data_IF_370098662581
#
_entry.id   IF_370098662581
#
_cell.length_a   1.000
_cell.length_b   1.000
_cell.length_c   1.000
_cell.angle_alpha   90.00
_cell.angle_beta   90.00
_cell.angle_gamma   90.00
#
_symmetry.space_group_name_H-M   'P 1'
#
loop_
_entity.id
_entity.type
_entity.pdbx_description
1 polymer ?
#
# COMPACT_ATOMS: atom_id res chain seq x y z
N UNK A 1 11.03 19.12 -21.16
CA UNK A 1 10.53 19.59 -22.21
C UNK A 1 10.25 18.34 -22.81
N UNK A 2 9.04 17.85 -23.61
CA UNK A 2 8.91 16.83 -24.23
C UNK A 2 8.21 16.89 -25.86
N UNK A 3 9.24 15.73 -26.87
CA UNK A 3 8.52 15.95 -28.24
C UNK A 3 7.16 15.29 -28.68
N UNK A 4 6.32 15.98 -29.04
CA UNK A 4 5.18 15.94 -29.58
C UNK A 4 4.35 16.23 -31.49
N UNK A 5 3.94 15.04 -31.38
CA UNK A 5 3.16 15.89 -33.25
C UNK A 5 2.19 16.58 -32.89
N UNK A 6 2.43 17.80 -33.66
CA UNK A 6 1.16 18.47 -34.11
C UNK A 6 0.19 18.66 -35.49
N UNK A 7 -0.73 19.23 -35.31
CA UNK A 7 -1.16 19.80 -36.78
C UNK A 7 -0.09 20.26 -37.62
N UNK A 8 1.15 20.84 -36.97
CA UNK A 8 2.40 21.54 -37.96
C UNK A 8 3.54 20.78 -37.91
N UNK A 9 3.12 19.79 -37.75
CA UNK A 9 5.09 18.96 -37.67
C UNK A 9 4.90 18.82 -35.83
N UNK A 10 6.03 18.79 -35.93
CA UNK A 10 6.70 17.73 -34.88
C UNK A 10 7.22 19.48 -34.02
N UNK A 11 6.58 19.50 -32.42
CA UNK A 11 7.28 21.02 -31.46
C UNK A 11 7.55 19.83 -30.27
N UNK A 12 8.52 20.82 -29.58
CA UNK A 12 8.97 20.49 -28.18
C UNK A 12 7.59 21.56 -27.51
N UNK A 13 6.84 20.68 -26.08
CA UNK A 13 6.28 21.39 -25.53
C UNK A 13 6.94 20.85 -23.64
N UNK A 14 6.22 21.97 -22.85
CA UNK A 14 6.91 21.55 -21.29
C UNK A 14 5.91 19.99 -21.56
N UNK A 15 6.39 18.86 -20.57
CA UNK A 15 5.94 17.80 -19.98
C UNK A 15 4.67 18.68 -18.66
N UNK A 16 3.44 18.37 -19.08
CA UNK A 16 2.19 18.61 -18.14
C UNK A 16 2.14 17.33 -17.47
N UNK A 17 2.80 15.90 -17.51
CA UNK A 17 2.78 14.98 -16.66
C UNK A 17 4.32 15.24 -15.48
N UNK A 18 4.90 16.16 -15.89
CA UNK A 18 6.08 16.37 -15.11
C UNK A 18 5.78 16.75 -13.75
N UNK A 19 4.92 18.06 -13.98
CA UNK A 19 4.21 18.73 -12.68
C UNK A 19 3.09 20.14 -12.95
N UNK A 20 2.16 19.67 -12.29
CA UNK A 20 1.25 21.28 -12.18
C UNK A 20 1.95 22.55 -11.44
N UNK A 21 1.56 23.68 -12.49
CA UNK A 21 2.04 24.83 -12.51
C UNK A 21 0.20 25.43 -11.77
N UNK A 22 0.71 26.10 -10.58
CA UNK A 22 -0.73 26.59 -10.29
C UNK A 22 -0.62 28.14 -10.77
N UNK A 23 -2.28 28.55 -11.29
CA UNK A 23 -2.32 29.81 -12.23
C UNK A 23 -3.64 29.97 -11.16
N UNK A 24 -3.85 31.29 -10.54
CA UNK A 24 -3.15 31.38 -9.57
C UNK A 24 -2.10 30.59 -8.50
N UNK A 25 -1.51 31.49 -7.88
CA UNK A 25 -0.47 30.72 -6.72
C UNK A 25 -1.44 30.66 -5.83
N UNK A 26 -1.62 29.24 -5.32
CA UNK A 26 -2.32 29.00 -3.64
C UNK A 26 -1.38 29.39 -2.87
N UNK A 27 -2.46 30.33 -1.58
CA UNK A 27 -2.20 30.81 -0.24
C UNK A 27 -2.14 29.86 0.87
N UNK A 28 -1.52 29.90 1.93
CA UNK A 28 -1.58 28.90 3.18
C UNK A 28 -3.18 28.66 3.28
N UNK A 29 -4.12 29.67 3.36
CA UNK A 29 -5.10 29.67 3.71
C UNK A 29 -6.00 28.49 2.39
N UNK A 30 -5.21 28.37 1.32
CA UNK A 30 -6.02 27.19 0.49
C UNK A 30 -5.45 25.83 0.65
N UNK A 31 -4.28 25.64 1.23
CA UNK A 31 -3.58 24.62 1.58
C UNK A 31 -3.16 24.43 3.21
N UNK A 32 -4.43 24.61 3.99
CA UNK A 32 -3.93 25.01 5.62
C UNK A 32 -2.99 23.87 6.21
N UNK A 33 -2.83 22.88 6.02
CA UNK A 33 -2.08 21.51 6.58
C UNK A 33 -0.85 21.77 6.28
N UNK A 34 0.33 20.79 7.23
CA UNK A 34 1.94 21.29 7.35
C UNK A 34 1.73 22.48 7.25
N UNK A 35 1.13 23.74 7.93
CA UNK A 35 0.90 24.79 7.81
C UNK A 35 1.36 25.96 6.42
N UNK A 36 0.82 24.61 5.87
CA UNK A 36 0.77 25.57 4.26
C UNK A 36 2.06 25.64 3.87
N UNK A 37 3.24 24.61 3.71
CA UNK A 37 4.09 24.50 3.40
C UNK A 37 4.17 24.13 1.74
N UNK A 38 3.35 23.68 1.00
CA UNK A 38 3.19 23.22 -0.11
C UNK A 38 2.58 24.34 -1.32
N UNK A 39 2.02 24.95 -0.33
CA UNK A 39 1.24 26.62 -1.12
C UNK A 39 2.59 27.29 -1.19
N UNK A 40 3.91 27.29 -0.74
CA UNK A 40 5.04 28.12 -1.16
C UNK A 40 5.81 27.89 -2.49
N UNK A 41 5.19 26.75 -3.13
CA UNK A 41 5.67 26.01 -4.15
C UNK A 41 4.96 26.59 -5.44
N UNK A 42 5.43 26.43 -6.47
CA UNK A 42 4.80 27.07 -7.42
C UNK A 42 4.72 26.26 -8.65
N UNK A 43 4.61 25.21 -8.33
CA UNK A 43 4.63 23.72 -9.14
C UNK A 43 4.38 22.79 -7.78
N UNK A 44 3.76 21.72 -8.38
CA UNK A 44 4.00 20.39 -7.64
C UNK A 44 5.19 19.99 -7.44
N UNK A 45 5.61 19.18 -6.20
CA UNK A 45 6.79 19.00 -5.93
C UNK A 45 6.88 17.79 -5.52
N UNK A 46 8.01 16.76 -5.23
CA UNK A 46 7.83 15.35 -5.06
C UNK A 46 9.35 15.66 -3.86
N UNK A 47 8.94 14.74 -2.56
CA UNK A 47 10.68 15.17 -1.93
C UNK A 47 11.39 16.56 -2.34
N UNK A 48 10.50 17.91 -2.13
CA UNK A 48 11.46 18.81 -1.57
C UNK A 48 12.31 19.13 -0.85
N UNK A 49 13.67 19.92 -1.04
CA UNK A 49 14.69 20.04 -0.29
C UNK A 49 14.05 21.36 0.50
N UNK A 50 14.98 21.83 1.12
CA UNK A 50 14.99 23.10 2.01
C UNK A 50 14.25 24.37 1.10
N UNK A 51 15.14 24.21 0.06
CA UNK A 51 14.96 25.59 -0.75
C UNK A 51 13.49 25.63 -1.93
N UNK A 52 12.84 23.92 -1.42
CA UNK A 52 11.63 23.66 -2.71
C UNK A 52 12.40 22.73 -3.64
N UNK A 53 12.91 22.66 -4.35
CA UNK A 53 13.56 21.73 -5.59
C UNK A 53 12.78 20.34 -5.31
N UNK A 54 11.73 20.05 -6.35
CA UNK A 54 11.87 18.50 -6.25
C UNK A 54 12.66 17.60 -6.82
N UNK A 55 12.73 16.44 -6.36
CA UNK A 55 14.10 15.50 -6.08
C UNK A 55 12.98 13.72 -6.35
N UNK A 56 12.84 13.46 -7.43
CA UNK A 56 12.04 12.70 -7.97
C UNK A 56 13.27 11.37 -8.10
N UNK A 57 14.28 11.74 -7.64
CA UNK A 57 15.16 10.34 -7.60
C UNK A 57 15.26 9.83 -6.20
N UNK A 58 14.68 10.61 -5.23
CA UNK A 58 14.17 9.71 -4.13
C UNK A 58 13.15 9.08 -4.03
N UNK A 59 12.21 9.53 -4.75
CA UNK A 59 10.88 9.05 -4.99
C UNK A 59 11.77 7.45 -5.61
N UNK A 60 12.17 7.46 -6.79
CA UNK A 60 12.52 6.11 -7.17
C UNK A 60 13.30 5.57 -6.66
N UNK A 61 14.38 6.03 -5.35
CA UNK A 61 14.67 5.44 -3.97
C UNK A 61 13.98 4.29 -2.95
N UNK A 62 12.80 5.25 -2.91
CA UNK A 62 12.17 4.68 -1.55
C UNK A 62 10.98 3.74 -2.34
N UNK A 63 10.75 3.87 -3.44
CA UNK A 63 10.13 2.96 -4.26
C UNK A 63 10.59 1.74 -4.70
N UNK A 64 12.12 1.62 -4.92
CA UNK A 64 13.09 0.66 -5.04
C UNK A 64 13.39 -0.02 -3.98
N UNK A 65 13.12 0.78 -3.06
CA UNK A 65 13.63 -0.26 -1.42
C UNK A 65 12.23 -1.14 -1.16
N UNK A 66 11.17 -0.56 -1.55
CA UNK A 66 10.23 -1.19 -0.87
C UNK A 66 9.41 -2.22 -2.19
N UNK A 67 10.44 -2.20 -3.31
CA UNK A 67 9.44 -2.76 -4.60
C UNK A 67 9.38 -4.25 -4.17
N UNK A 68 10.16 -5.15 -3.63
CA UNK A 68 9.80 -6.59 -3.12
C UNK A 68 8.49 -6.58 -2.65
N UNK A 69 8.58 -6.22 -1.49
CA UNK A 69 7.23 -6.02 -0.43
C UNK A 69 6.36 -5.53 -1.04
N UNK A 70 5.48 -4.31 -2.30
CA UNK A 70 4.99 -4.12 -2.97
C UNK A 70 4.26 -4.88 -3.56
N UNK A 71 5.59 -5.67 -4.64
CA UNK A 71 5.16 -7.43 -5.16
C UNK A 71 4.32 -8.27 -4.63
N UNK A 72 5.77 -8.98 -3.28
CA UNK A 72 4.61 -9.99 -2.75
C UNK A 72 3.36 -9.32 -2.49
N UNK A 73 3.29 -8.37 -1.88
CA UNK A 73 1.66 -7.63 -1.00
C UNK A 73 0.76 -7.64 -2.19
N UNK A 74 1.23 -7.03 -3.19
CA UNK A 74 0.21 -7.00 -4.43
C UNK A 74 -0.29 -8.77 -5.05
N UNK A 75 0.74 -9.94 -5.49
CA UNK A 75 0.60 -11.25 -5.20
C UNK A 75 -0.37 -11.81 -4.31
N UNK A 76 0.10 -11.38 -2.49
CA UNK A 76 -1.04 -12.16 -1.97
C UNK A 76 -2.20 -11.52 -2.05
N UNK A 77 -2.15 -10.41 -2.00
CA UNK A 77 -3.91 -10.35 -2.34
C UNK A 77 -4.54 -10.06 -3.41
N UNK A 78 -3.93 -10.11 -4.27
CA UNK A 78 -4.78 -10.83 -5.54
C UNK A 78 -4.80 -12.63 -5.52
N UNK A 79 -4.40 -13.12 -4.72
CA UNK A 79 -4.23 -14.52 -5.05
C UNK A 79 -4.47 -15.29 -4.10
N UNK A 80 -5.20 -14.30 -3.01
CA UNK A 80 -5.79 -15.40 -1.80
C UNK A 80 -7.51 -14.81 -2.26
N UNK A 81 -8.76 -15.18 -1.74
CA UNK A 81 -10.12 -14.99 -0.99
C UNK A 81 -10.28 -13.80 -0.11
N UNK A 82 -10.34 -12.59 -0.67
CA UNK A 82 -10.96 -11.64 0.04
C UNK A 82 -12.33 -11.43 0.23
N UNK A 83 -13.43 -11.11 1.56
CA UNK A 83 -14.20 -9.83 1.47
C UNK A 83 -13.80 -8.63 1.02
N UNK A 84 -14.78 -8.08 0.58
CA UNK A 84 -14.67 -6.40 0.09
C UNK A 84 -14.17 -5.95 1.15
N UNK A 85 -14.92 -5.64 2.01
CA UNK A 85 -14.34 -4.72 3.18
C UNK A 85 -12.81 -4.63 3.30
N UNK A 86 -12.51 -5.71 3.81
CA UNK A 86 -10.85 -5.84 4.21
C UNK A 86 -9.83 -6.12 2.61
N UNK A 87 -10.67 -6.05 1.39
CA UNK A 87 -9.83 -6.09 0.11
C UNK A 87 -9.83 -4.53 -0.07
N UNK A 88 -10.80 -3.46 0.36
CA UNK A 88 -11.08 -2.56 -0.09
C UNK A 88 -10.18 -1.60 0.59
N UNK A 89 -10.17 -1.41 1.96
CA UNK A 89 -9.61 -0.52 2.81
C UNK A 89 -8.79 -0.99 4.19
N UNK A 90 -7.95 0.09 4.92
CA UNK A 90 -7.54 -0.42 5.70
C UNK A 90 -8.02 -0.30 7.32
N UNK A 91 -9.33 -0.07 7.24
CA UNK A 91 -10.13 0.06 8.65
C UNK A 91 -10.79 -1.18 9.21
N UNK A 92 -11.02 -1.90 8.31
CA UNK A 92 -11.09 -3.48 8.60
C UNK A 92 -10.29 -4.31 8.54
N UNK A 93 -10.21 -5.52 9.38
CA UNK A 93 -9.59 -6.56 9.23
C UNK A 93 -11.00 -7.88 8.81
N UNK A 94 -9.90 -8.72 8.06
CA UNK A 94 -10.71 -10.11 7.50
C UNK A 94 -11.72 -11.29 8.02
N UNK A 95 -11.19 -10.59 9.95
CA UNK A 95 -11.81 -11.27 10.78
C UNK A 95 -10.79 -12.91 10.83
N UNK A 96 -10.13 -13.73 9.93
CA UNK A 96 -9.75 -14.88 9.55
C UNK A 96 -8.02 -14.70 10.26
N UNK A 97 -7.69 -14.33 11.15
CA UNK A 97 -6.96 -14.17 12.12
C UNK A 97 -5.29 -13.80 11.69
N UNK A 98 -5.31 -13.16 10.94
CA UNK A 98 -3.90 -12.14 10.27
C UNK A 98 -3.77 -11.98 8.84
N UNK A 99 -5.34 -11.75 8.34
CA UNK A 99 -4.95 -10.50 6.90
C UNK A 99 -5.38 -9.74 6.87
N UNK A 100 -4.56 -8.80 7.26
CA UNK A 100 -4.29 -7.51 7.50
C UNK A 100 -3.68 -6.37 5.56
N UNK A 101 -3.54 -6.79 5.20
CA UNK A 101 -3.48 -6.29 3.80
C UNK A 101 -5.08 -5.75 2.87
N UNK A 102 -4.19 -4.70 1.71
CA UNK A 102 -5.50 -3.89 1.57
C UNK A 102 -5.04 -3.41 0.32
N UNK A 103 -5.63 -3.09 -0.85
CA UNK A 103 -5.46 -2.41 -1.70
C UNK A 103 -4.71 -0.87 -1.06
N UNK A 104 -6.40 0.13 -0.42
CA UNK A 104 -6.10 1.27 0.08
C UNK A 104 -4.20 1.02 0.75
N UNK A 105 -3.59 -0.09 1.85
CA UNK A 105 -2.54 -0.05 2.30
C UNK A 105 -1.67 0.08 1.05
N UNK A 106 -1.23 -0.65 0.05
CA UNK A 106 -0.58 -0.60 -0.49
C UNK A 106 -0.42 0.55 -1.55
N UNK A 107 -1.66 1.60 -1.93
CA UNK A 107 -2.05 2.65 -2.27
C UNK A 107 -1.41 4.18 -1.20
N UNK A 108 -1.60 4.03 -0.31
CA UNK A 108 -1.18 4.74 0.75
C UNK A 108 0.32 4.65 0.95
N UNK A 109 1.18 3.48 0.91
CA UNK A 109 2.45 3.65 0.72
C UNK A 109 3.44 4.04 -0.89
N UNK A 110 2.28 4.33 -2.06
CA UNK A 110 3.01 4.84 -3.12
C UNK A 110 3.41 6.15 -2.81
N UNK A 111 1.71 6.95 -1.96
CA UNK A 111 1.38 8.09 -1.74
C UNK A 111 2.90 8.64 -1.16
N UNK A 112 3.03 7.88 -0.26
CA UNK A 112 4.22 8.26 0.70
C UNK A 112 5.41 8.51 0.47
N UNK A 113 6.05 6.95 -0.84
CA UNK A 113 7.40 6.93 -1.06
C UNK A 113 7.53 7.74 -2.17
N UNK A 114 6.32 8.05 -3.28
CA UNK A 114 6.40 9.05 -4.27
C UNK A 114 6.58 10.78 -3.85
N UNK A 115 5.72 11.42 -3.06
CA UNK A 115 5.63 12.33 -2.14
C UNK A 115 6.42 12.84 -1.08
N UNK A 116 7.47 12.36 -0.57
CA UNK A 116 8.19 12.53 0.36
C UNK A 116 7.39 13.52 1.58
N UNK A 117 7.94 14.77 1.50
CA UNK A 117 7.32 15.59 1.94
C UNK A 117 6.42 17.15 1.05
N UNK A 118 6.31 16.41 -0.10
CA UNK A 118 5.49 17.12 -1.10
C UNK A 118 4.27 16.78 -1.30
N UNK A 119 3.41 17.12 -2.51
CA UNK A 119 2.38 16.82 -2.88
C UNK A 119 1.31 15.72 -2.54
N UNK A 120 2.29 14.89 -2.68
CA UNK A 120 2.19 13.14 -3.37
C UNK A 120 0.93 12.51 -1.87
N UNK A 121 2.22 13.03 -0.81
CA UNK A 121 2.08 12.68 0.34
C UNK A 121 0.96 13.53 1.77
N UNK A 122 0.81 14.81 0.49
CA UNK A 122 0.00 15.28 1.63
C UNK A 122 -1.36 15.30 0.56
N UNK A 123 -2.24 14.40 1.62
CA UNK A 123 -3.27 13.37 0.53
C UNK A 123 -4.42 14.27 -0.26
N UNK A 124 -5.01 15.41 0.61
CA UNK A 124 -6.08 16.30 0.59
C UNK A 124 -5.61 17.04 -1.09
N UNK A 125 -4.09 17.34 -1.27
CA UNK A 125 -3.46 17.90 -2.44
C UNK A 125 -3.01 17.35 -3.43
N UNK A 126 -2.74 15.52 -2.83
CA UNK A 126 -2.27 14.89 -3.86
C UNK A 126 -2.87 14.65 -5.58
N UNK A 127 -4.13 14.91 -5.50
CA UNK A 127 -4.44 15.11 -6.75
C UNK A 127 -3.97 16.11 -8.01
N UNK A 128 -3.31 17.37 -7.21
CA UNK A 128 -2.79 18.27 -8.38
C UNK A 128 -1.43 17.52 -9.04
N UNK A 129 -0.35 16.33 -8.48
CA UNK A 129 0.59 16.19 -8.83
C UNK A 129 0.23 15.24 -10.11
N UNK A 130 0.41 15.38 -11.34
CA UNK A 130 0.06 14.33 -12.74
C UNK A 130 0.01 13.34 -12.28
N UNK A 131 1.32 12.73 -11.91
CA UNK A 131 1.01 11.24 -11.38
C UNK A 131 0.51 10.31 -10.41
N UNK A 132 -0.68 11.40 -9.79
CA UNK A 132 -1.80 10.67 -9.26
C UNK A 132 -2.80 10.27 -9.85
N UNK A 133 -2.68 10.63 -10.76
CA UNK A 133 -3.69 9.97 -11.88
C UNK A 133 -3.00 8.53 -12.58
N UNK A 134 -1.98 8.58 -12.71
CA UNK A 134 -1.20 6.94 -13.44
C UNK A 134 -1.25 6.39 -12.05
N UNK A 135 -1.10 6.65 -11.03
CA UNK A 135 -0.99 5.77 -9.64
C UNK A 135 -2.50 5.17 -9.41
N UNK A 136 -3.48 6.06 -9.27
CA UNK A 136 -5.19 5.51 -9.44
C UNK A 136 -5.53 4.95 -10.69
N UNK A 137 -5.01 4.94 -11.54
CA UNK A 137 -5.19 4.19 -12.93
C UNK A 137 -4.15 2.71 -12.05
N UNK A 138 -3.73 2.75 -12.04
CA UNK A 138 -3.19 1.11 -11.78
C UNK A 138 -4.37 0.78 -10.46
N UNK A 139 -4.56 1.37 -9.51
CA UNK A 139 -5.56 0.78 -8.59
C UNK A 139 -6.55 0.39 -8.90
N UNK A 140 -7.16 1.40 -9.79
CA UNK A 140 -8.47 0.90 -10.62
C UNK A 140 -8.22 -0.64 -11.32
N UNK A 141 -7.08 -0.61 -12.14
CA UNK A 141 -6.80 -2.00 -12.91
C UNK A 141 -6.18 -3.33 -11.82
N UNK A 142 -5.43 -3.19 -10.67
CA UNK A 142 -5.77 -3.71 -9.18
C UNK A 142 -7.68 -4.22 -8.85
N UNK A 143 -8.02 -3.59 -8.57
CA UNK A 143 -9.14 -3.48 -8.11
C UNK A 143 -10.04 -4.29 -9.24
N UNK A 144 -10.42 -4.06 -10.24
CA UNK A 144 -10.61 -4.32 -11.46
C UNK A 144 -10.32 -6.06 -11.97
N UNK A 145 -8.84 -6.13 -11.90
CA UNK A 145 -8.50 -7.69 -11.73
C UNK A 145 -9.16 -8.87 -10.10
N UNK A 146 -9.24 -8.12 -9.42
CA UNK A 146 -9.86 -8.82 -8.62
C UNK A 146 -11.33 -8.85 -8.81
N UNK A 147 -12.07 -8.11 -8.88
CA UNK A 147 -13.56 -8.18 -9.48
C UNK A 147 -13.61 -9.62 -10.26
N UNK A 148 -12.61 -9.34 -11.42
CA UNK A 148 -12.66 -10.85 -12.38
C UNK A 148 -12.27 -11.80 -11.91
N UNK A 149 -11.23 -11.83 -10.57
CA UNK A 149 -11.34 -13.19 -9.53
C UNK A 149 -12.43 -13.55 -8.96
N UNK A 150 -13.17 -12.68 -8.18
CA UNK A 150 -14.11 -12.74 -7.03
C UNK A 150 -15.32 -12.08 -7.25
N UNK A 151 -15.99 -12.11 -8.16
CA UNK A 151 -17.38 -11.30 -8.96
C UNK A 151 -18.53 -11.54 -7.97
N UNK A 152 -18.33 -12.55 -6.50
CA UNK A 152 -19.73 -12.63 -5.83
C UNK A 152 -18.80 -11.45 -4.47
N UNK A 153 -17.87 -11.46 -4.42
CA UNK A 153 -17.06 -10.86 -3.12
C UNK A 153 -17.77 -8.98 -3.27
N UNK A 154 -18.85 -8.74 -3.91
CA UNK A 154 -19.42 -7.17 -4.00
C UNK A 154 -19.79 -6.50 -2.51
N UNK A 155 -19.71 -5.11 -2.40
CA UNK A 155 -20.13 -4.47 -1.59
C UNK A 155 -21.47 -5.30 -0.42
N UNK A 156 -21.64 -5.79 0.35
CA UNK A 156 -23.05 -6.42 0.63
C UNK A 156 -23.57 -5.47 1.99
N UNK A 157 -22.36 -4.94 2.67
CA UNK A 157 -22.89 -4.86 4.29
C UNK A 157 -22.26 -3.57 4.43
N UNK A 158 -23.25 -2.37 5.10
CA UNK A 158 -22.91 -0.94 5.05
C UNK A 158 -21.57 -1.19 6.47
N UNK A 159 -21.34 0.16 5.97
CA UNK A 159 -19.54 0.40 6.69
C UNK A 159 -19.71 2.06 7.17
N UNK A 160 -18.77 1.98 8.38
CA UNK A 160 -18.67 3.46 8.68
C UNK A 160 -17.80 3.83 8.36
N UNK A 161 -17.89 5.04 7.64
CA UNK A 161 -16.57 6.04 7.41
C UNK A 161 -16.60 7.16 8.35
N UNK A 162 -15.17 6.37 9.59
CA UNK A 162 -14.66 6.92 10.10
C UNK A 162 -14.03 8.51 10.45
N UNK A 163 -13.70 8.99 9.31
CA UNK A 163 -12.84 10.04 8.85
C UNK A 163 -14.16 10.92 8.62
N UNK A 164 -14.98 10.22 7.91
CA UNK A 164 -16.15 11.30 7.30
C UNK A 164 -15.27 12.03 5.61
N UNK A 165 -15.89 12.50 4.88
CA UNK A 165 -16.07 13.19 3.25
C UNK A 165 -16.49 14.54 3.46
N UNK A 166 -16.37 15.32 2.52
CA UNK A 166 -16.65 15.93 2.16
C UNK A 166 -18.48 16.51 2.23
N UNK A 167 -18.97 15.70 1.46
CA UNK A 167 -20.59 14.97 1.76
C UNK A 167 -20.91 14.51 2.75
N UNK A 168 -20.09 13.77 3.43
CA UNK A 168 -20.62 12.67 4.72
C UNK A 168 -19.75 13.25 6.11
N UNK A 169 -20.63 13.22 7.04
CA UNK A 169 -20.00 13.26 8.49
C UNK A 169 -19.34 12.40 8.43
N UNK A 170 -18.24 12.86 9.82
CA UNK A 170 -17.53 11.65 10.64
C UNK A 170 -18.48 10.61 10.72
N UNK A 171 -18.06 9.57 10.90
CA UNK A 171 -18.74 8.00 11.70
C UNK A 171 -20.32 7.77 10.40
N UNK A 172 -20.43 8.19 9.17
CA UNK A 172 -21.50 8.50 8.62
C UNK A 172 -21.36 6.69 7.36
N UNK A 173 -22.76 6.08 7.50
CA UNK A 173 -22.95 4.76 7.14
C UNK A 173 -22.54 4.93 5.58
N UNK A 174 -21.98 4.18 5.00
CA UNK A 174 -21.83 3.90 3.26
C UNK A 174 -22.09 2.60 3.20
N UNK A 175 -22.55 2.45 2.09
CA UNK A 175 -23.33 1.22 1.21
C UNK A 175 -22.95 1.09 -0.26
N UNK A 176 -23.46 0.25 -1.14
CA UNK A 176 -23.27 -0.11 -2.36
C UNK A 176 -24.08 1.12 -3.13
N UNK A 177 -24.95 1.82 -2.50
CA UNK A 177 -25.88 2.50 -3.12
C UNK A 177 -25.66 4.04 -2.46
N UNK A 178 -24.56 4.35 -1.96
CA UNK A 178 -24.49 5.37 -1.27
C UNK A 178 -23.41 6.32 -2.60
N UNK A 179 -24.17 7.51 -2.45
CA UNK A 179 -23.70 8.97 -3.32
C UNK A 179 -22.00 8.95 -3.58
N UNK A 180 -21.67 8.34 -4.62
CA UNK A 180 -19.64 8.91 -4.82
C UNK A 180 -20.16 9.96 -5.08
N UNK A 181 -20.21 11.34 -4.74
CA UNK A 181 -20.30 12.86 -4.93
C UNK A 181 -18.66 13.11 -5.46
N UNK A 182 -18.69 13.94 -6.74
CA UNK A 182 -19.65 14.46 -7.26
C UNK A 182 -19.82 13.73 -8.56
N UNK A 183 -19.70 12.86 -8.70
CA UNK A 183 -19.63 12.02 -10.13
C UNK A 183 -20.87 12.11 -10.55
N UNK A 184 -21.63 12.84 -11.26
CA UNK A 184 -22.97 12.53 -12.30
C UNK A 184 -23.22 11.08 -13.19
N UNK A 185 -24.03 11.01 -13.05
CA UNK A 185 -24.91 10.08 -14.46
C UNK A 185 -25.29 10.90 -15.39
N UNK A 186 -25.57 10.36 -16.96
CA UNK A 186 -26.26 11.26 -17.69
C UNK A 186 -27.83 11.64 -17.33
N UNK A 187 -28.45 11.22 -16.39
CA UNK A 187 -29.71 11.27 -16.08
C UNK A 187 -29.67 12.29 -14.72
N UNK A 188 -28.34 13.15 -14.25
CA UNK A 188 -27.82 13.96 -13.08
C UNK A 188 -28.06 12.90 -11.87
N UNK A 189 -28.35 11.66 -11.95
CA UNK A 189 -28.07 11.24 -10.71
C UNK A 189 -26.58 10.89 -10.01
N UNK A 190 -26.43 10.87 -8.96
CA UNK A 190 -24.66 10.38 -8.64
C UNK A 190 -24.59 9.08 -9.29
N UNK A 191 -23.31 8.54 -9.62
CA UNK A 191 -22.56 7.23 -9.86
C UNK A 191 -22.84 6.52 -8.16
N UNK A 192 -22.98 5.26 -7.87
CA UNK A 192 -22.46 4.72 -6.56
C UNK A 192 -21.71 3.37 -7.14
N UNK A 193 -21.38 2.69 -5.79
CA UNK A 193 -20.69 1.31 -5.99
C UNK A 193 -21.06 0.47 -7.22
N UNK A 194 -22.43 0.14 -7.28
CA UNK A 194 -23.61 -0.68 -7.91
C UNK A 194 -22.81 0.40 -9.53
N UNK A 195 -23.39 1.11 -9.53
CA UNK A 195 -23.25 1.38 -11.17
C UNK A 195 -21.89 1.56 -11.79
N UNK A 196 -20.80 1.93 -10.80
CA UNK A 196 -18.93 2.42 -11.01
C UNK A 196 -18.58 0.54 -11.30
N UNK A 197 -19.45 -0.40 -10.94
CA UNK A 197 -18.77 -2.12 -10.59
C UNK A 197 -18.46 -2.19 -11.81
N UNK A 198 -19.23 -2.34 -13.05
CA UNK A 198 -18.48 -2.71 -14.28
C UNK A 198 -17.55 -1.31 -14.99
N UNK A 199 -16.23 -1.79 -15.35
CA UNK A 199 -15.52 -0.67 -15.77
C UNK A 199 -15.71 -0.11 -17.42
N UNK A 200 -16.43 -1.36 -18.07
CA UNK A 200 -16.62 -1.31 -19.35
C UNK A 200 -17.95 -0.15 -19.72
N UNK A 201 -19.14 0.06 -19.06
CA UNK A 201 -19.70 1.14 -18.83
C UNK A 201 -19.12 2.33 -19.08
N UNK A 202 -17.88 2.89 -18.88
CA UNK A 202 -17.03 3.93 -18.88
C UNK A 202 -16.51 4.04 -20.20
N UNK A 203 -16.22 3.26 -20.86
CA UNK A 203 -15.68 3.12 -22.45
C UNK A 203 -14.50 2.56 -21.85
N UNK A 204 -13.53 1.78 -20.83
CA UNK A 204 -12.41 1.43 -21.42
C UNK A 204 -12.12 0.14 -20.43
N UNK A 205 -10.94 -0.41 -20.32
CA UNK A 205 -10.81 -2.09 -19.75
C UNK A 205 -9.26 -1.69 -19.88
N UNK A 206 -8.72 -3.03 -19.31
CA UNK A 206 -7.19 -3.47 -19.21
C UNK A 206 -6.80 -4.95 -20.20
N UNK A 207 -5.56 -4.55 -20.40
CA UNK A 207 -5.11 -5.74 -20.97
C UNK A 207 -5.21 -7.25 -20.76
N UNK A 208 -5.01 -7.33 -19.60
CA UNK A 208 -5.53 -8.48 -18.60
C UNK A 208 -6.83 -8.85 -18.66
N UNK A 209 -7.85 -7.70 -18.36
CA UNK A 209 -9.66 -8.23 -18.61
C UNK A 209 -10.32 -8.19 -20.10
N UNK A 210 -8.92 -7.91 -21.44
CA UNK A 210 -9.15 -7.55 -22.72
C UNK A 210 -9.57 -9.42 -23.01
N UNK A 211 -10.78 -9.64 -24.04
CA UNK A 211 -10.92 -10.25 -24.73
C UNK A 211 -10.15 -10.43 -25.79
N UNK A 212 -9.38 -11.75 -26.31
CA UNK A 212 -8.87 -11.79 -27.67
C UNK A 212 -9.54 -11.86 -28.97
N UNK A 213 -11.06 -11.75 -28.36
CA UNK A 213 -11.57 -11.79 -29.93
C UNK A 213 -12.91 -10.94 -29.73
N UNK A 214 -14.00 -10.37 -30.67
CA UNK A 214 -14.87 -9.55 -30.69
C UNK A 214 -16.06 -9.90 -30.34
N UNK A 215 -15.85 -10.73 -29.52
CA UNK A 215 -16.85 -12.01 -28.88
C UNK A 215 -17.19 -10.85 -27.15
N UNK A 216 -18.34 -10.26 -26.63
CA UNK A 216 -18.67 -9.72 -25.65
C UNK A 216 -18.69 -10.73 -24.69
N UNK A 217 -19.03 -12.07 -24.73
CA UNK A 217 -18.96 -13.12 -24.18
C UNK A 217 -18.11 -14.04 -24.27
N UNK A 218 -16.79 -13.79 -23.40
CA UNK A 218 -16.15 -14.55 -22.28
C UNK A 218 -16.57 -15.08 -21.07
N UNK A 219 -16.78 -16.04 -21.09
CA UNK A 219 -17.36 -16.95 -19.52
C UNK A 219 -16.43 -16.10 -18.50
N UNK A 220 -17.16 -15.76 -17.21
CA UNK A 220 -16.47 -15.36 -16.15
C UNK A 220 -15.50 -16.40 -15.53
N UNK A 221 -15.08 -17.47 -16.02
CA UNK A 221 -14.52 -18.58 -16.08
C UNK A 221 -13.64 -18.09 -16.50
N UNK A 222 -13.10 -17.84 -17.86
CA UNK A 222 -11.97 -17.91 -18.88
C UNK A 222 -11.41 -16.51 -18.71
N UNK A 223 -12.09 -15.58 -18.26
CA UNK A 223 -11.11 -14.14 -17.74
C UNK A 223 -10.76 -14.30 -16.50
N UNK A 224 -11.24 -14.78 -15.55
CA UNK A 224 -10.77 -15.30 -14.03
C UNK A 224 -9.42 -16.01 -14.09
N UNK A 225 -9.24 -16.97 -15.29
CA UNK A 225 -8.17 -18.07 -16.24
C UNK A 225 -7.02 -16.70 -16.89
N UNK A 226 -7.38 -15.98 -17.54
CA UNK A 226 -6.44 -15.22 -17.88
C UNK A 226 -5.81 -14.19 -17.23
N UNK A 227 -6.60 -13.64 -16.11
CA UNK A 227 -6.40 -12.77 -15.08
C UNK A 227 -5.31 -13.55 -14.24
N UNK A 228 -5.37 -15.02 -13.74
CA UNK A 228 -4.72 -15.85 -13.23
C UNK A 228 -3.27 -15.68 -13.63
N UNK A 229 -3.12 -16.41 -14.78
CA UNK A 229 -1.70 -16.36 -15.81
C UNK A 229 -1.27 -15.10 -15.60
N UNK A 230 -1.63 -13.91 -15.71
CA UNK A 230 -1.26 -12.20 -16.31
C UNK A 230 -0.66 -12.27 -14.86
N UNK A 231 -1.23 -12.44 -13.77
CA UNK A 231 -1.00 -12.34 -12.21
C UNK A 231 0.46 -13.30 -11.66
N UNK A 232 0.45 -14.49 -12.20
CA UNK A 232 1.34 -15.77 -12.08
C UNK A 232 2.72 -14.75 -13.01
N UNK A 233 2.27 -14.09 -14.27
CA UNK A 233 3.60 -13.61 -14.94
C UNK A 233 4.21 -12.36 -14.24
N UNK A 234 3.37 -11.41 -14.01
CA UNK A 234 3.60 -10.64 -13.38
C UNK A 234 4.52 -10.76 -11.89
N UNK A 235 3.17 -10.65 -10.75
CA UNK A 235 3.85 -11.06 -9.73
C UNK A 235 4.07 -11.90 -8.59
N UNK A 236 4.12 -13.29 -9.66
CA UNK A 236 4.28 -14.82 -8.69
C UNK A 236 5.85 -14.68 -8.00
N UNK A 237 6.10 -14.60 -6.82
CA UNK A 237 7.24 -14.42 -5.88
C UNK A 237 8.16 -15.48 -6.04
N UNK A 238 7.50 -17.22 -6.55
CA UNK A 238 8.81 -18.00 -7.40
C UNK A 238 9.03 -17.84 -8.56
N UNK A 239 8.95 -16.82 -9.11
CA UNK A 239 9.39 -16.90 -10.55
C UNK A 239 10.58 -16.10 -10.86
N UNK A 240 11.14 -15.95 -11.62
CA UNK A 240 12.44 -15.08 -12.43
C UNK A 240 12.75 -13.81 -11.66
N UNK A 241 12.15 -13.18 -10.87
CA UNK A 241 12.60 -12.02 -10.02
C UNK A 241 13.07 -12.28 -9.42
N UNK A 242 14.60 -11.73 -9.03
CA UNK A 242 15.75 -11.97 -7.86
C UNK A 242 15.40 -11.26 -6.77
N UNK A 243 15.25 -12.00 -5.46
CA UNK A 243 14.96 -11.17 -4.74
C UNK A 243 16.31 -10.02 -4.70
N UNK A 244 15.64 -8.64 -4.32
CA UNK A 244 16.56 -7.60 -3.49
C UNK A 244 17.67 -8.13 -2.40
N UNK A 245 18.92 -8.50 -3.13
CA UNK A 245 19.51 -8.96 -1.96
C UNK A 245 19.75 -8.01 -0.41
N UNK A 246 19.49 -8.04 0.54
CA UNK A 246 19.63 -7.49 1.87
C UNK A 246 21.53 -7.50 2.53
N UNK A 247 21.77 -6.31 2.88
CA UNK A 247 22.99 -6.57 3.39
C UNK A 247 23.00 -6.57 5.15
N UNK A 248 23.17 -8.34 5.43
CA UNK A 248 23.02 -8.61 7.00
C UNK A 248 24.32 -8.72 7.51
N UNK A 249 24.98 -8.93 8.78
CA UNK A 249 26.30 -9.07 9.34
C UNK A 249 25.73 -10.57 9.42
N UNK A 250 24.78 -11.02 9.56
CA UNK A 250 24.70 -12.37 10.38
C UNK A 250 25.30 -13.65 9.84
N UNK A 251 26.25 -14.43 10.22
CA UNK A 251 26.32 -15.15 9.48
C UNK A 251 25.57 -16.65 9.39
N UNK A 252 24.73 -17.56 8.08
CA UNK A 252 24.49 -18.26 8.38
C UNK A 252 24.67 -19.57 7.96
N UNK A 253 25.27 -20.30 8.38
CA UNK A 253 26.01 -21.28 7.48
C UNK A 253 24.39 -22.46 7.00
N UNK A 254 24.27 -22.59 6.14
CA UNK A 254 23.29 -23.30 4.88
C UNK A 254 23.15 -23.57 3.95
N UNK A 255 23.58 -23.24 2.63
CA UNK A 255 23.00 -23.60 0.95
C UNK A 255 22.20 -24.25 0.86
N UNK A 256 20.47 -24.08 1.15
CA UNK A 256 20.06 -24.67 0.59
C UNK A 256 19.36 -23.88 -0.79
N UNK A 257 18.95 -24.84 -2.10
CA UNK A 257 18.41 -24.61 -3.17
C UNK A 257 17.60 -23.32 -2.94
N UNK A 258 17.11 -22.85 -3.95
CA UNK A 258 15.54 -21.89 -4.25
C UNK A 258 14.74 -23.20 -4.20
N UNK A 259 14.21 -23.23 -2.88
CA UNK A 259 13.21 -24.09 -2.67
C UNK A 259 11.75 -23.16 -2.78
N UNK A 260 10.58 -23.42 -3.42
CA UNK A 260 9.55 -22.74 -3.36
C UNK A 260 8.97 -22.73 -2.17
N UNK A 261 8.38 -21.66 -1.55
CA UNK A 261 8.87 -21.42 0.13
C UNK A 261 7.14 -22.53 0.59
N UNK A 262 7.49 -23.27 1.32
CA UNK A 262 6.22 -23.71 2.20
C UNK A 262 5.34 -23.47 3.01
N UNK A 263 6.37 -21.63 3.74
CA UNK A 263 5.83 -20.82 4.57
C UNK A 263 5.97 -19.54 4.46
N UNK A 264 4.69 -19.16 4.26
CA UNK A 264 4.15 -17.69 4.31
C UNK A 264 4.90 -16.77 5.73
N UNK A 265 5.40 -15.71 5.55
CA UNK A 265 5.67 -15.15 6.68
C UNK A 265 5.10 -13.70 6.57
N UNK A 266 4.84 -12.72 7.29
CA UNK A 266 3.99 -11.20 7.44
C UNK A 266 4.29 -10.83 8.59
N UNK A 267 4.42 -9.12 8.81
CA UNK A 267 4.48 -8.61 9.84
C UNK A 267 3.04 -8.18 9.56
N UNK A 268 2.21 -8.14 10.73
CA UNK A 268 0.89 -7.60 10.37
C UNK A 268 0.79 -6.19 11.62
N UNK A 269 0.29 -5.17 11.16
CA UNK A 269 0.18 -4.01 11.82
C UNK A 269 -1.22 -3.58 11.76
N UNK A 270 -1.71 -3.21 13.64
CA UNK A 270 -2.76 -2.57 13.85
C UNK A 270 -2.44 -1.36 14.53
N UNK A 271 -2.69 -0.59 13.93
CA UNK A 271 -2.45 1.23 14.48
C UNK A 271 -3.99 2.30 14.91
N UNK A 272 -4.13 2.78 15.67
CA UNK A 272 -4.88 3.95 15.94
C UNK A 272 -4.17 5.19 15.24
N UNK A 273 -4.96 5.47 14.37
CA UNK A 273 -4.31 7.15 13.42
C UNK A 273 -4.25 7.63 14.45
N UNK A 274 -5.54 7.93 15.24
CA UNK A 274 -5.40 9.04 16.02
C UNK A 274 -4.67 9.63 17.37
N UNK A 275 -3.40 8.43 17.31
CA UNK A 275 -2.33 8.41 18.30
C UNK A 275 -1.57 9.57 18.50
N UNK A 276 -1.20 10.05 17.29
CA UNK A 276 -0.23 11.43 16.58
C UNK A 276 -1.30 12.48 16.27
N UNK A 277 -2.18 12.55 15.78
CA UNK A 277 -2.66 13.03 14.98
C UNK A 277 -2.33 13.64 13.21
N UNK A 278 -1.35 12.76 13.32
CA UNK A 278 -0.17 12.97 11.94
C UNK A 278 0.01 11.33 11.48
N UNK A 279 0.06 11.52 9.49
CA UNK A 279 1.09 10.43 9.64
C UNK A 279 2.32 10.26 9.90
N UNK A 280 2.25 8.78 10.32
CA UNK A 280 4.04 8.18 10.44
C UNK A 280 4.23 7.14 9.61
N UNK A 281 5.68 6.91 9.13
CA UNK A 281 6.20 5.64 8.60
C UNK A 281 6.76 4.50 9.83
N UNK A 282 6.47 3.28 9.61
CA UNK A 282 7.67 2.61 10.54
C UNK A 282 8.17 1.62 9.36
N UNK A 283 8.86 1.87 9.52
CA UNK A 283 9.85 1.13 8.57
C UNK A 283 10.86 -0.57 9.53
N UNK A 284 11.11 -1.38 8.82
CA UNK A 284 11.50 -3.01 9.43
C UNK A 284 12.79 -2.97 8.44
N UNK A 285 13.54 -3.94 9.27
CA UNK A 285 14.63 -4.07 8.89
C UNK A 285 15.20 -5.76 9.45
N UNK A 286 16.21 -6.33 8.65
CA UNK A 286 16.96 -7.81 9.41
C UNK A 286 18.49 -6.57 9.55
N UNK A 287 18.25 -7.39 11.06
CA UNK A 287 19.81 -6.61 11.77
C UNK A 287 19.20 -4.88 11.88
N UNK A 288 20.14 -4.65 12.70
CA UNK A 288 20.11 -3.26 12.97
C UNK A 288 19.87 -2.16 11.83
N UNK A 289 19.14 -0.90 12.01
CA UNK A 289 19.39 0.07 11.07
C UNK A 289 21.17 0.48 10.45
N UNK A 290 21.30 0.54 9.51
CA UNK A 290 22.71 0.70 8.93
C UNK A 290 23.19 1.98 9.84
N UNK A 291 22.20 2.90 10.24
CA UNK A 291 22.43 3.92 11.24
C UNK A 291 21.94 3.95 11.70
N UNK A 292 21.68 4.02 13.29
CA UNK A 292 20.93 3.86 13.94
C UNK A 292 20.21 5.44 14.72
N UNK A 293 21.32 6.64 14.62
CA UNK A 293 21.75 7.73 14.60
C UNK A 293 21.06 8.79 13.50
N UNK A 294 20.71 8.18 12.18
CA UNK A 294 20.11 8.89 10.75
C UNK A 294 18.71 8.46 10.77
N UNK A 295 17.89 9.02 11.07
CA UNK A 295 16.69 8.89 10.51
C UNK A 295 16.04 9.23 9.17
N UNK A 296 16.88 10.45 8.63
CA UNK A 296 17.07 10.48 7.27
C UNK A 296 17.50 8.88 6.03
N UNK A 297 18.11 8.14 6.39
CA UNK A 297 18.49 7.19 5.26
C UNK A 297 17.57 6.01 5.90
N UNK A 298 16.96 6.05 7.11
CA UNK A 298 16.15 4.25 7.37
C UNK A 298 15.09 4.24 5.72
N UNK A 299 14.17 4.88 5.21
CA UNK A 299 13.53 4.81 4.12
C UNK A 299 14.39 3.82 2.67
N UNK A 300 15.85 3.44 3.05
CA UNK A 300 16.30 3.55 1.72
C UNK A 300 17.71 2.72 2.42
N UNK A 301 17.54 2.33 3.61
CA UNK A 301 18.99 1.50 4.16
C UNK A 301 19.34 0.06 3.36
N UNK A 302 19.94 -0.59 3.20
CA UNK A 302 20.48 -1.69 2.74
C UNK A 302 19.85 -3.12 3.15
N UNK A 303 19.30 -2.59 4.24
CA UNK A 303 19.07 -3.95 5.52
C UNK A 303 17.69 -3.68 5.60
N UNK A 304 16.67 -2.43 4.77
CA UNK A 304 15.48 -2.00 4.77
C UNK A 304 14.87 -3.46 4.42
N UNK A 305 14.07 -3.84 4.94
CA UNK A 305 12.94 -5.06 4.35
C UNK A 305 11.74 -4.19 3.70
N UNK A 306 11.16 -3.26 4.29
CA UNK A 306 9.67 -2.46 3.50
C UNK A 306 9.67 -1.46 4.90
N UNK A 307 8.62 -0.41 4.42
CA UNK A 307 7.97 0.60 5.21
C UNK A 307 6.67 0.29 5.17
N UNK A 308 5.53 0.82 6.56
CA UNK A 308 4.46 0.77 6.22
C UNK A 308 4.08 2.04 6.76
N UNK A 309 3.19 3.07 6.38
CA UNK A 309 2.73 4.43 6.01
C UNK A 309 1.42 4.20 6.87
N UNK A 310 1.50 4.59 8.48
CA UNK A 310 0.28 4.75 8.80
C UNK A 310 -0.89 6.24 8.95
N UNK A 311 -1.76 5.91 7.84
CA UNK A 311 -1.95 7.33 7.66
C UNK A 311 -3.10 8.09 8.52
N UNK A 312 -2.89 9.39 9.00
CA UNK A 312 -3.96 10.00 9.41
C UNK A 312 -4.65 11.04 8.20
N UNK A 313 -5.71 11.47 7.81
CA UNK A 313 -6.16 12.48 8.24
C UNK A 313 -7.10 13.00 8.80
N UNK A 314 -6.77 14.50 8.77
CA UNK A 314 -7.82 15.07 10.02
C UNK A 314 -9.35 15.30 9.01
N UNK A 315 -10.07 15.53 10.12
CA UNK A 315 -11.58 15.34 9.62
C UNK A 315 -11.95 16.72 8.62
N UNK A 316 -12.98 16.62 7.49
CA UNK A 316 -13.09 17.74 7.23
C UNK A 316 -13.14 19.33 8.25
N UNK A 317 -13.44 20.35 7.37
CA UNK A 317 -13.41 21.73 8.20
C UNK A 317 -14.72 21.63 8.54
N UNK A 318 -15.61 21.48 7.75
CA UNK A 318 -17.17 21.36 7.98
C UNK A 318 -17.66 20.71 8.82
N UNK A 319 -17.40 19.85 9.81
CA UNK A 319 -17.73 18.92 11.04
C UNK A 319 -17.39 19.64 12.10
N UNK A 320 -18.59 20.48 12.60
CA UNK A 320 -18.63 20.43 14.08
C UNK A 320 -18.61 19.59 15.23
N UNK A 321 -18.03 18.48 14.54
CA UNK A 321 -17.97 16.98 15.45
C UNK A 321 -16.59 17.20 15.53
N UNK A 322 -16.10 17.82 16.92
CA UNK A 322 -14.72 17.45 16.95
C UNK A 322 -14.41 15.79 16.75
N UNK A 323 -13.27 15.18 16.10
CA UNK A 323 -12.99 14.60 15.83
C UNK A 323 -13.07 13.91 17.18
N UNK A 324 -13.58 12.21 18.04
CA UNK A 324 -14.32 11.68 19.26
C UNK A 324 -12.69 11.23 19.15
N UNK A 325 -11.38 12.09 20.40
CA UNK A 325 -10.20 11.38 20.21
C UNK A 325 -10.47 10.02 20.82
N UNK A 326 -11.45 9.37 21.27
CA UNK A 326 -12.13 8.50 21.22
C UNK A 326 -12.75 7.10 20.63
N UNK A 327 -12.42 7.48 19.01
CA UNK A 327 -12.67 6.43 18.02
C UNK A 327 -11.91 5.41 17.99
N UNK A 328 -12.03 4.06 18.36
CA UNK A 328 -11.85 2.87 18.57
C UNK A 328 -11.10 2.76 17.15
N UNK A 329 -10.83 3.16 16.11
CA UNK A 329 -10.49 2.99 14.46
C UNK A 329 -9.51 3.00 14.55
N UNK A 330 -9.10 1.08 13.97
CA UNK A 330 -7.82 0.74 13.93
C UNK A 330 -7.33 0.51 12.35
N UNK A 331 -7.02 0.96 11.61
CA UNK A 331 -5.88 1.15 10.44
C UNK A 331 -5.28 -0.26 10.94
N UNK A 332 -5.03 -1.50 9.89
CA UNK A 332 -4.52 -2.43 9.33
C UNK A 332 -3.53 -2.10 8.29
N UNK A 333 -2.43 -3.17 8.45
CA UNK A 333 -1.43 -3.48 7.62
C UNK A 333 -0.64 -4.37 7.23
N UNK A 334 0.22 -4.89 6.29
CA UNK A 334 1.14 -5.99 6.10
C UNK A 334 1.86 -5.58 5.68
N UNK A 335 3.50 -6.45 6.45
CA UNK A 335 4.62 -6.31 5.21
C UNK A 335 4.99 -7.67 5.50
N UNK A 336 5.77 -8.26 4.24
CA UNK A 336 5.91 -9.11 3.71
C UNK A 336 7.57 -9.81 4.45
N UNK A 337 7.79 -10.69 4.53
CA UNK A 337 8.88 -11.00 5.51
C UNK A 337 9.73 -12.44 4.32
N UNK A 338 8.97 -12.84 3.59
CA UNK A 338 9.22 -14.23 3.08
C UNK A 338 10.23 -14.32 2.05
N UNK A 339 10.38 -12.89 1.24
CA UNK A 339 11.43 -12.81 0.46
C UNK A 339 12.76 -12.37 0.83
N UNK A 340 12.33 -11.44 1.88
CA UNK A 340 13.66 -10.96 3.05
C UNK A 340 14.10 -12.09 3.76
N UNK A 341 13.81 -13.08 4.62
CA UNK A 341 14.43 -14.13 4.87
C UNK A 341 14.73 -15.10 3.81
N UNK A 342 14.10 -15.16 2.65
CA UNK A 342 15.02 -15.96 1.80
C UNK A 342 16.16 -15.40 0.88
N UNK A 343 16.53 -14.16 1.05
CA UNK A 343 17.29 -12.88 0.75
C UNK A 343 18.70 -13.50 1.58
N UNK A 344 18.52 -13.81 2.69
CA UNK A 344 19.33 -14.07 3.85
C UNK A 344 20.02 -14.99 3.91
N UNK A 345 19.51 -16.37 2.97
CA UNK A 345 19.40 -18.03 3.09
C UNK A 345 18.71 -18.63 4.28
N UNK A 346 17.80 -17.79 4.42
CA UNK A 346 17.13 -18.63 5.57
C UNK A 346 15.93 -19.62 5.00
N UNK A 347 16.12 -21.06 5.25
CA UNK A 347 14.94 -22.02 4.38
C UNK A 347 13.96 -21.57 5.25
N UNK A 348 12.75 -21.23 4.36
CA UNK A 348 11.74 -21.12 4.78
C UNK A 348 10.40 -22.31 4.19
N UNK A 349 11.05 -23.54 4.51
CA UNK A 349 10.34 -24.84 4.35
C UNK A 349 10.42 -25.58 5.69
N UNK A 350 11.42 -24.18 6.87
CA UNK A 350 11.50 -24.77 8.07
C UNK A 350 10.06 -24.33 8.98
N UNK A 351 9.82 -25.70 10.22
CA UNK A 351 8.70 -25.21 11.26
C UNK A 351 9.39 -23.82 11.64
N UNK A 352 7.57 -23.04 11.87
CA UNK A 352 7.83 -21.66 12.60
C UNK A 352 8.90 -21.78 13.87
N UNK A 353 9.06 -22.66 14.21
CA UNK A 353 9.64 -22.46 15.87
C UNK A 353 11.42 -22.96 15.20
N UNK A 354 11.47 -22.86 14.19
CA UNK A 354 12.70 -22.55 14.11
C UNK A 354 13.31 -21.32 13.33
N UNK A 355 12.38 -20.72 12.93
CA UNK A 355 12.27 -19.29 12.59
C UNK A 355 12.01 -18.16 13.50
N UNK A 356 11.27 -18.62 14.48
CA UNK A 356 11.15 -17.41 15.26
C UNK A 356 12.23 -17.36 16.18
N UNK A 357 13.40 -17.82 16.56
CA UNK A 357 14.80 -17.42 17.20
C UNK A 357 15.40 -16.41 16.35
N UNK A 358 15.72 -16.67 15.06
CA UNK A 358 16.38 -15.77 14.10
C UNK A 358 15.63 -14.46 14.00
N UNK A 359 14.13 -14.49 14.17
CA UNK A 359 13.58 -13.06 13.76
C UNK A 359 13.23 -12.48 15.01
N UNK A 360 13.36 -12.82 16.25
CA UNK A 360 13.67 -12.64 17.83
C UNK A 360 14.72 -12.06 17.83
N UNK A 361 15.95 -12.10 17.33
CA UNK A 361 17.50 -11.92 17.23
C UNK A 361 17.49 -10.91 16.14
N UNK A 362 17.03 -10.77 15.01
CA UNK A 362 17.23 -9.93 13.94
C UNK A 362 16.45 -8.78 13.49
N UNK A 363 15.16 -9.13 13.54
CA UNK A 363 14.11 -8.33 13.31
C UNK A 363 14.00 -7.09 13.86
N UNK A 364 13.91 -6.02 13.08
CA UNK A 364 14.35 -4.54 14.20
C UNK A 364 13.36 -3.90 13.15
N UNK A 365 12.30 -2.52 13.89
CA UNK A 365 11.81 -1.77 13.89
C UNK A 365 12.48 -0.71 14.27
N UNK A 366 11.82 0.66 13.39
CA UNK A 366 11.54 2.44 14.19
C UNK A 366 10.93 2.75 12.90
N UNK A 367 10.28 4.19 14.01
CA UNK A 367 9.20 5.02 13.43
C UNK A 367 9.87 6.03 13.45
N UNK A 368 9.31 7.04 12.11
CA UNK A 368 9.29 8.69 12.24
C UNK A 368 8.43 9.26 10.98
N UNK A 369 8.00 10.60 11.89
CA UNK A 369 7.26 11.31 10.80
C UNK A 369 7.59 11.41 9.29
N UNK A 370 7.08 12.38 8.87
CA UNK A 370 7.65 12.72 7.47
C UNK A 370 8.46 13.32 7.47
N UNK A 371 8.96 14.59 8.41
CA UNK A 371 10.24 15.62 8.26
C UNK A 371 11.37 14.62 8.92
N UNK A 372 11.27 13.24 9.16
CA UNK A 372 12.25 12.85 9.83
C UNK A 372 12.54 12.65 11.50
N UNK A 373 11.56 13.71 12.24
CA UNK A 373 11.32 13.54 13.17
C UNK A 373 10.92 12.05 13.89
N UNK A 374 12.27 11.02 14.84
CA UNK A 374 11.54 10.05 15.24
C UNK A 374 10.46 9.96 16.27
N UNK A 375 9.93 8.59 15.62
CA UNK A 375 8.51 8.56 16.73
C UNK A 375 8.84 8.17 17.86
N UNK A 376 8.72 8.29 19.29
CA UNK A 376 9.00 7.87 20.62
C UNK A 376 7.75 6.76 21.04
N UNK A 377 8.38 5.63 21.26
CA UNK A 377 7.31 4.04 20.89
C UNK A 377 7.04 3.77 22.22
N UNK A 378 7.98 4.52 22.91
CA UNK A 378 7.57 3.76 24.07
C UNK A 378 6.76 4.98 25.20
N UNK A 379 5.93 6.04 24.21
CA UNK A 379 5.32 7.05 24.77
C UNK A 379 3.89 6.61 24.80
N UNK A 380 3.24 6.60 26.60
CA UNK A 380 1.78 5.94 26.88
C UNK A 380 0.99 6.39 25.60
N UNK A 381 1.12 7.56 24.42
CA UNK A 381 -0.04 7.79 23.14
C UNK A 381 -0.05 6.21 22.17
N UNK A 382 1.14 5.46 21.99
CA UNK A 382 1.01 4.92 21.18
C UNK A 382 1.65 3.13 22.28
N UNK A 383 1.61 3.32 23.48
CA UNK A 383 1.32 2.19 24.11
C UNK A 383 -0.42 2.09 23.87
N UNK A 384 -0.37 0.68 23.34
CA UNK A 384 -1.94 -0.56 23.01
C UNK A 384 -2.37 0.47 22.09
N UNK A 385 -1.74 1.25 21.58
CA UNK A 385 -3.03 1.93 20.05
C UNK A 385 -1.34 1.16 18.99
N UNK A 386 -0.08 1.10 19.04
CA UNK A 386 0.00 0.69 18.06
C UNK A 386 0.39 -0.87 18.18
N UNK A 387 0.00 -2.24 17.51
CA UNK A 387 0.55 -3.02 17.90
C UNK A 387 1.25 -4.23 16.79
N UNK A 388 2.03 -4.86 16.77
CA UNK A 388 2.55 -5.42 15.49
C UNK A 388 2.61 -7.08 15.82
N UNK A 389 2.68 -8.02 14.83
CA UNK A 389 2.58 -9.44 14.97
C UNK A 389 3.37 -9.97 13.73
N UNK A 390 4.30 -10.78 14.34
CA UNK A 390 4.71 -11.80 13.28
C UNK A 390 3.79 -12.97 13.23
N UNK A 391 3.33 -13.63 11.96
CA UNK A 391 2.20 -14.45 11.71
C UNK A 391 2.82 -15.17 10.26
N UNK A 392 3.02 -16.44 10.86
CA UNK A 392 3.44 -17.37 9.81
C UNK A 392 1.90 -18.12 9.32
N UNK A 393 1.79 -18.63 7.67
CA UNK A 393 1.10 -19.72 7.13
C UNK A 393 1.46 -20.63 6.31
N UNK A 394 1.19 -21.48 6.58
CA UNK A 394 1.49 -22.84 5.34
C UNK A 394 1.07 -21.95 3.76
N UNK A 395 2.05 -22.55 2.33
CA UNK A 395 1.36 -22.38 1.18
C UNK A 395 1.82 -23.76 0.65
N UNK A 396 0.95 -24.09 -0.66
CA UNK A 396 0.98 -25.22 -1.44
C UNK A 396 1.33 -24.20 -2.82
N UNK A 397 1.84 -24.46 -3.32
CA UNK A 397 1.88 -23.90 -4.94
C UNK A 397 1.53 -25.03 -5.53
N UNK A 398 0.65 -24.23 -7.06
CA UNK A 398 0.23 -25.57 -7.69
C UNK A 398 1.79 -25.81 -8.44
N UNK A 399 1.40 -27.28 -9.56
CA UNK A 399 2.34 -27.76 -10.28
C UNK A 399 2.85 -26.86 -11.60
N UNK A 400 4.45 -26.59 -11.34
CA UNK A 400 4.43 -25.57 -12.36
C UNK A 400 3.86 -25.93 -14.35
N UNK A 401 3.32 -26.89 -14.37
CA UNK A 401 2.66 -26.74 -15.28
C UNK A 401 0.82 -26.49 -15.48
N UNK A 402 0.59 -26.05 -14.48
CA UNK A 402 -0.48 -25.29 -14.44
C UNK A 402 -0.32 -23.61 -14.45
N UNK A 403 -0.38 -22.98 -15.55
CA UNK A 403 -0.31 -21.68 -15.99
C UNK A 403 -0.91 -20.49 -15.11
N UNK A 404 -2.50 -21.02 -14.91
CA UNK A 404 -3.23 -20.16 -14.45
C UNK A 404 -3.63 -20.60 -12.86
N UNK A 405 -3.23 -21.71 -11.96
CA UNK A 405 -2.74 -21.95 -10.94
C UNK A 405 -2.13 -21.09 -9.65
N UNK A 406 -3.78 -20.75 -8.78
CA UNK A 406 -2.85 -20.35 -7.37
C UNK A 406 -2.64 -20.68 -6.15
N UNK A 407 -2.14 -20.63 -5.25
CA UNK A 407 -1.43 -20.82 -4.53
C UNK A 407 -2.54 -21.31 -2.88
N UNK A 408 -2.89 -22.26 -2.56
CA UNK A 408 -3.78 -23.00 -1.64
C UNK A 408 -3.05 -22.31 -0.29
N UNK A 409 -3.79 -21.56 0.73
CA UNK A 409 -3.20 -20.68 2.17
C UNK A 409 -3.91 -21.22 3.38
N UNK A 410 -2.58 -21.78 3.97
CA UNK A 410 -3.41 -22.24 5.90
C UNK A 410 -3.93 -21.21 6.25
N UNK A 411 -4.33 -21.21 7.20
CA UNK A 411 -4.58 -20.36 8.59
C UNK A 411 -3.01 -19.73 8.92
N UNK A 412 -3.15 -18.40 9.03
CA UNK A 412 -1.87 -17.43 10.03
C UNK A 412 -2.05 -18.01 11.63
N UNK A 413 -0.86 -18.65 11.82
CA UNK A 413 -0.92 -18.73 13.14
C UNK A 413 0.27 -17.74 13.73
N UNK A 414 0.19 -16.80 15.00
CA UNK A 414 1.32 -15.71 15.66
C UNK A 414 2.69 -16.32 15.71
N UNK A 415 3.45 -15.54 15.87
CA UNK A 415 4.90 -16.53 16.22
C UNK A 415 5.47 -15.70 16.96
N UNK A 416 5.49 -13.81 17.06
CA UNK A 416 6.04 -12.75 17.65
C UNK A 416 5.15 -11.93 17.38
N UNK A 417 5.25 -11.43 19.11
CA UNK A 417 5.23 -10.02 19.46
C UNK A 417 5.67 -8.56 18.61
N UNK A 418 5.73 -7.44 18.18
CA UNK A 418 6.73 -6.61 18.34
C UNK A 418 6.30 -5.84 19.75
N UNK A 419 7.82 -5.36 20.07
CA UNK A 419 7.87 -4.87 21.30
C UNK A 419 8.10 -2.86 21.37
N UNK A 420 8.18 -2.22 22.82
CA UNK A 420 8.23 -0.63 22.30
C UNK A 420 9.23 -0.45 22.00
N UNK A 421 10.53 -1.45 22.31
CA UNK A 421 11.65 -1.13 22.05
C UNK A 421 12.32 -1.54 20.64
N UNK A 422 11.80 -1.61 19.75
CA UNK A 422 12.14 -1.51 18.32
C UNK A 422 12.19 -2.76 17.87
N UNK A 423 12.01 -4.12 18.71
CA UNK A 423 12.68 -5.20 18.54
C UNK A 423 11.12 -6.50 18.89
N UNK A 424 11.31 -7.30 17.95
CA UNK A 424 10.12 -8.78 18.26
C UNK A 424 10.76 -9.63 19.06
N UNK A 425 9.84 -10.42 20.26
CA UNK A 425 9.87 -11.30 20.63
C UNK A 425 8.62 -11.53 21.52
N UNK A 426 8.70 -13.10 22.04
CA UNK A 426 7.44 -13.56 22.90
C UNK A 426 6.45 -13.64 22.22
N UNK A 427 5.48 -14.35 23.10
CA UNK A 427 3.80 -14.50 22.81
C UNK A 427 2.63 -14.04 24.34
#
# INVERSE_FOLDING_TARGET
MINVNTPGGSANIRNPLYAYVYHPQPSASDFPLNNGTIAHFHTTVRHPDEHGNSQPWLANQELNANRQALHDLTYQLLSDKWSYAPFSNTGYADGRGGRYNSIENMHNAIHYFVGGTGNMAVFPYSAFDPIFWLHHANVDRLFSLWQALYPDAHLTTSQANAQGTFTLPPGGMEDASSPLTPFRTAENSNHNANTAWNIRSFGYTYPELASSGSSNDISSSAISSQVRSALNKLYNPTGSIVPRSLSVKASTSSLGSKTTPEHQYNINIRASPSCRNSSFTIHFFLGNPADPTSPSAWSTAPNLIASHVVMYMPPPPSSNIQASSNSKEAVYGSIPLTSALLSVGLNVTLPFSEVAPFLTEQLEWRAQTRDGTVVDTENERLQGQLRMFVVGREVRWPAESEEDGFPEYGEFAMLLRGTAEGKFGGL
#
